data_IF_487777197494
#
_entry.id   IF_487777197494
#
_cell.length_a   1.000
_cell.length_b   1.000
_cell.length_c   1.000
_cell.angle_alpha   90.00
_cell.angle_beta   90.00
_cell.angle_gamma   90.00
#
_symmetry.space_group_name_H-M   'P 1'
#
loop_
_entity.id
_entity.type
_entity.pdbx_description
1 polymer ?
#
# COMPACT_ATOMS: atom_id res chain seq x y z
N UNK A 1 -32.31 -8.40 26.47
CA UNK A 1 -32.88 -7.91 26.23
C UNK A 1 -31.79 -7.01 25.85
N UNK A 2 -31.62 -6.58 24.08
CA UNK A 2 -30.64 -5.90 23.92
C UNK A 2 -29.86 -4.38 24.21
N UNK A 3 -28.71 -4.48 25.25
CA UNK A 3 -28.11 -3.41 25.28
C UNK A 3 -27.97 -2.30 24.57
N UNK A 4 -28.99 -1.05 24.04
CA UNK A 4 -28.85 -0.25 23.12
C UNK A 4 -27.21 0.75 23.34
N UNK A 5 -26.45 1.08 22.65
CA UNK A 5 -25.30 1.44 22.17
C UNK A 5 -25.69 3.13 22.51
N UNK A 6 -25.39 3.85 23.39
CA UNK A 6 -25.06 5.19 23.59
C UNK A 6 -23.24 5.88 22.91
N UNK A 7 -23.57 6.92 21.68
CA UNK A 7 -22.53 7.74 21.50
C UNK A 7 -22.64 9.36 21.75
N UNK A 8 -21.71 9.08 22.50
CA UNK A 8 -21.68 10.38 23.35
C UNK A 8 -20.61 11.98 22.52
N UNK A 9 -20.25 13.26 22.71
CA UNK A 9 -19.33 13.50 22.03
C UNK A 9 -17.91 13.30 23.17
N UNK A 10 -17.43 12.75 24.22
CA UNK A 10 -16.42 12.30 25.02
C UNK A 10 -15.98 10.92 24.26
N UNK A 11 -16.76 10.22 23.80
CA UNK A 11 -16.33 8.61 22.85
C UNK A 11 -16.01 9.45 21.31
N UNK A 12 -16.45 10.68 20.96
CA UNK A 12 -15.67 10.84 19.56
C UNK A 12 -14.80 11.62 20.23
N UNK A 13 -14.24 12.44 21.19
CA UNK A 13 -13.11 12.96 21.42
C UNK A 13 -11.85 12.07 21.66
N UNK A 14 -12.74 10.57 22.28
CA UNK A 14 -11.52 9.87 23.02
C UNK A 14 -10.76 9.23 21.77
N UNK A 15 -12.13 8.98 20.83
CA UNK A 15 -11.51 8.52 19.43
C UNK A 15 -10.41 8.95 18.57
N UNK A 16 -11.12 10.56 18.45
CA UNK A 16 -9.79 11.44 18.05
C UNK A 16 -8.58 11.47 18.51
N UNK A 17 -8.82 11.62 19.91
CA UNK A 17 -7.52 11.13 20.61
C UNK A 17 -6.18 9.97 20.69
N UNK A 18 -6.78 9.38 19.85
CA UNK A 18 -6.21 7.47 19.84
C UNK A 18 -6.14 7.52 18.22
N UNK A 19 -6.35 8.61 17.41
CA UNK A 19 -5.68 8.96 16.29
C UNK A 19 -6.87 8.13 14.69
N UNK A 20 -8.00 7.87 15.86
CA UNK A 20 -8.99 7.12 15.23
C UNK A 20 -9.94 7.97 14.23
N UNK A 21 -10.36 7.73 13.00
CA UNK A 21 -10.74 8.31 11.94
C UNK A 21 -12.15 7.97 11.49
N UNK A 22 -12.30 6.81 12.16
CA UNK A 22 -13.87 6.15 12.08
C UNK A 22 -14.05 5.67 13.28
N UNK A 23 -15.44 5.58 13.78
CA UNK A 23 -16.09 5.20 14.86
C UNK A 23 -17.24 4.40 14.28
N UNK A 24 -17.50 2.55 14.58
CA UNK A 24 -18.07 2.21 14.54
C UNK A 24 -19.64 2.17 15.17
N UNK A 25 -21.37 2.06 14.99
CA UNK A 25 -21.71 1.96 15.51
C UNK A 25 -22.90 0.90 14.78
N UNK A 26 -22.53 -0.13 16.18
CA UNK A 26 -23.03 -1.60 16.63
C UNK A 26 -24.19 -1.92 15.43
N UNK A 27 -25.09 -1.19 15.65
CA UNK A 27 -26.45 -1.26 15.00
C UNK A 27 -26.93 0.56 14.44
N UNK A 28 -28.03 -0.05 13.74
CA UNK A 28 -29.23 0.97 13.73
C UNK A 28 -29.96 1.77 14.64
N UNK A 29 -29.96 0.92 15.65
CA UNK A 29 -30.51 1.20 16.93
C UNK A 29 -29.51 2.32 17.56
N UNK A 30 -28.18 2.07 17.38
CA UNK A 30 -27.23 3.16 17.91
C UNK A 30 -27.73 4.91 17.82
N UNK A 31 -28.12 4.82 19.24
CA UNK A 31 -28.46 6.29 19.85
C UNK A 31 -27.31 7.27 19.36
N UNK A 32 -26.94 8.37 18.50
CA UNK A 32 -26.08 8.96 18.75
C UNK A 32 -26.45 10.56 19.02
N UNK A 33 -25.84 11.52 19.60
CA UNK A 33 -26.32 12.76 20.60
C UNK A 33 -26.03 13.50 19.49
N UNK A 34 -26.85 14.77 19.63
CA UNK A 34 -26.66 15.66 18.63
C UNK A 34 -25.44 16.69 18.70
N UNK A 35 -24.63 16.33 19.99
CA UNK A 35 -23.48 16.59 20.00
C UNK A 35 -22.37 16.00 19.82
N UNK A 36 -22.27 14.80 19.59
CA UNK A 36 -21.74 13.37 19.44
C UNK A 36 -21.68 13.83 17.30
N UNK A 37 -22.60 14.36 16.94
CA UNK A 37 -22.59 14.46 15.30
C UNK A 37 -21.63 15.47 14.74
N UNK A 38 -22.10 16.73 15.69
CA UNK A 38 -21.39 17.84 15.73
C UNK A 38 -19.94 17.90 15.79
N UNK A 39 -19.18 17.10 16.96
CA UNK A 39 -17.89 17.05 17.24
C UNK A 39 -17.36 16.25 16.13
N UNK A 40 -18.34 14.63 15.41
CA UNK A 40 -17.40 14.31 14.78
C UNK A 40 -17.13 15.15 13.66
N UNK A 41 -18.27 15.72 12.97
CA UNK A 41 -17.36 16.76 11.98
C UNK A 41 -16.67 17.33 12.04
N UNK A 42 -16.63 18.04 13.16
CA UNK A 42 -15.11 19.29 13.73
C UNK A 42 -14.20 18.87 13.64
N UNK A 43 -14.05 17.22 13.98
CA UNK A 43 -12.70 16.74 14.65
C UNK A 43 -12.56 15.35 13.59
N UNK A 44 -13.12 15.32 12.64
CA UNK A 44 -13.03 14.56 11.07
C UNK A 44 -12.87 13.21 11.07
N UNK A 45 -13.87 12.60 12.51
CA UNK A 45 -14.31 11.13 12.87
C UNK A 45 -15.66 11.02 11.63
N UNK A 46 -15.44 10.06 10.87
CA UNK A 46 -16.43 9.08 10.62
C UNK A 46 -17.57 8.43 11.50
N UNK A 47 -19.06 8.67 11.74
CA UNK A 47 -19.85 7.26 11.88
C UNK A 47 -20.03 6.40 11.25
N UNK A 48 -19.74 5.10 11.23
CA UNK A 48 -20.21 3.52 10.21
C UNK A 48 -20.73 3.01 11.27
N UNK A 49 -21.87 2.25 10.15
CA UNK A 49 -22.66 1.38 10.62
C UNK A 49 -21.28 -0.28 10.11
N UNK A 50 -21.44 -0.82 11.39
CA UNK A 50 -20.79 -1.83 11.43
C UNK A 50 -19.70 -2.54 12.79
N UNK A 51 -19.18 -3.56 12.16
CA UNK A 51 -17.57 -3.47 12.41
C UNK A 51 -16.09 -2.73 11.74
N UNK A 52 -15.36 -2.79 12.47
CA UNK A 52 -14.25 -2.29 11.51
C UNK A 52 -13.67 -3.13 10.69
N UNK A 53 -14.09 -2.29 9.25
CA UNK A 53 -13.43 -3.30 8.49
C UNK A 53 -11.75 -2.91 8.29
N UNK A 54 -11.10 -3.75 8.55
CA UNK A 54 -9.72 -3.78 7.78
C UNK A 54 -9.54 -2.57 7.18
N UNK A 55 -9.07 -0.94 7.68
CA UNK A 55 -8.72 -0.04 6.49
C UNK A 55 -8.14 -0.42 5.55
N UNK A 56 -8.37 -0.28 4.13
CA UNK A 56 -7.92 -0.27 3.18
C UNK A 56 -6.45 0.50 3.25
N UNK A 57 -5.17 -0.61 3.72
CA UNK A 57 -4.03 0.07 3.51
C UNK A 57 -3.82 0.78 2.50
N UNK A 58 -2.88 1.98 2.75
CA UNK A 58 -2.79 3.54 2.58
C UNK A 58 -3.27 3.75 0.61
N UNK A 59 -3.28 4.09 0.27
CA UNK A 59 -2.93 5.19 -1.35
C UNK A 59 -1.59 5.89 -0.38
N UNK A 60 -0.95 4.90 -0.31
CA UNK A 60 0.71 6.09 0.25
C UNK A 60 1.18 6.47 -1.73
N UNK A 61 1.18 7.76 -1.28
CA UNK A 61 1.73 8.71 -2.52
C UNK A 61 3.07 7.87 -2.85
N UNK A 62 3.50 8.32 -4.33
CA UNK A 62 4.42 7.81 -5.13
C UNK A 62 5.86 8.00 -4.10
N UNK A 63 6.44 6.99 -3.31
CA UNK A 63 7.27 6.64 -2.75
C UNK A 63 8.36 6.69 -3.45
N UNK A 64 8.94 7.84 -3.86
CA UNK A 64 10.77 7.94 -3.90
C UNK A 64 11.40 7.65 -3.25
N UNK A 65 12.16 6.27 -3.71
CA UNK A 65 13.18 5.98 -2.92
C UNK A 65 13.37 6.98 -1.34
N UNK A 66 13.13 6.37 -0.07
CA UNK A 66 13.04 7.53 0.80
C UNK A 66 15.07 7.68 0.82
N UNK A 67 15.26 8.87 1.06
CA UNK A 67 16.93 9.35 1.52
C UNK A 67 17.52 8.08 2.71
N UNK A 68 16.81 7.26 3.49
CA UNK A 68 16.96 6.01 4.16
C UNK A 68 17.63 4.95 3.62
N UNK A 69 16.66 4.65 2.54
CA UNK A 69 17.59 3.41 1.08
C UNK A 69 18.61 3.76 0.51
N UNK A 70 18.90 5.01 0.22
CA UNK A 70 20.06 5.29 0.19
C UNK A 70 21.24 5.42 0.20
N UNK A 71 21.08 5.92 1.61
CA UNK A 71 22.02 6.17 2.21
C UNK A 71 22.32 4.09 2.94
N UNK A 72 21.46 3.76 2.98
CA UNK A 72 21.91 1.95 3.32
C UNK A 72 22.24 1.51 2.35
N UNK A 73 22.02 1.77 1.23
CA UNK A 73 22.94 1.25 -0.01
C UNK A 73 24.38 2.00 -0.34
N UNK A 74 24.27 3.01 -0.01
CA UNK A 74 25.58 3.39 -0.14
C UNK A 74 26.56 3.29 1.27
N UNK A 75 26.05 2.96 2.57
CA UNK A 75 26.71 2.44 3.43
C UNK A 75 27.16 1.19 3.43
N UNK A 76 25.91 0.00 2.71
CA UNK A 76 26.53 -1.53 2.96
C UNK A 76 28.08 -1.47 1.37
N UNK A 77 27.75 -0.84 0.32
CA UNK A 77 28.72 -0.61 -0.57
C UNK A 77 30.38 0.07 0.02
N UNK A 78 30.04 1.17 0.71
CA UNK A 78 31.64 1.96 1.19
C UNK A 78 32.00 1.49 2.35
N UNK A 79 31.15 0.28 3.04
CA UNK A 79 31.60 -0.18 4.45
C UNK A 79 31.82 0.43 5.60
N UNK A 80 31.18 1.70 5.64
CA UNK A 80 31.21 2.84 6.39
C UNK A 80 30.46 4.18 6.53
N UNK A 81 30.55 5.52 6.96
CA UNK A 81 29.93 6.60 7.19
C UNK A 81 29.37 7.11 5.95
N UNK A 82 28.43 7.05 5.18
CA UNK A 82 27.86 8.43 4.40
C UNK A 82 27.99 9.57 4.20
N UNK A 83 28.96 10.00 2.86
CA UNK A 83 28.44 11.31 2.70
C UNK A 83 27.46 12.24 2.48
N UNK A 84 27.16 13.62 2.88
CA UNK A 84 25.93 13.72 2.69
C UNK A 84 25.77 14.22 0.87
N UNK A 85 26.92 14.76 0.40
CA UNK A 85 26.96 15.27 -0.72
C UNK A 85 26.95 13.68 -1.87
N UNK A 86 27.64 13.15 -1.42
CA UNK A 86 26.78 11.34 -1.91
C UNK A 86 25.68 11.18 -2.16
N UNK A 87 25.22 11.05 -1.09
CA UNK A 87 23.51 10.75 -1.03
C UNK A 87 23.02 11.63 -2.05
N UNK A 88 23.13 12.72 -1.88
CA UNK A 88 23.06 14.26 -2.56
C UNK A 88 22.78 14.13 -4.35
N UNK A 89 24.29 13.54 -4.53
CA UNK A 89 24.44 13.03 -6.01
C UNK A 89 23.92 12.58 -6.43
N UNK A 90 23.45 11.03 -5.50
CA UNK A 90 23.06 9.89 -6.11
C UNK A 90 21.56 9.97 -6.16
N UNK A 91 21.08 10.98 -5.61
CA UNK A 91 19.64 11.16 -5.66
C UNK A 91 19.31 12.23 -6.73
N UNK A 92 20.34 12.89 -6.99
CA UNK A 92 20.30 14.02 -8.23
C UNK A 92 19.94 13.19 -9.82
N UNK A 93 21.10 11.96 -9.64
CA UNK A 93 21.33 11.23 -10.51
C UNK A 93 19.81 10.25 -10.99
N UNK A 94 19.91 9.99 -9.87
CA UNK A 94 18.30 9.26 -10.20
C UNK A 94 16.39 9.62 -10.64
N UNK A 95 16.86 11.07 -10.01
CA UNK A 95 15.75 11.70 -10.35
C UNK A 95 16.29 12.15 -11.88
N UNK A 96 17.53 12.70 -12.41
CA UNK A 96 17.96 12.75 -13.79
C UNK A 96 17.42 11.72 -14.46
N UNK A 97 17.94 10.68 -14.09
CA UNK A 97 17.12 9.18 -14.61
C UNK A 97 16.05 9.06 -15.19
N UNK A 98 15.04 9.26 -13.76
CA UNK A 98 14.00 9.42 -14.25
C UNK A 98 13.12 10.13 -15.35
N UNK A 99 13.75 11.20 -15.64
CA UNK A 99 13.84 12.55 -16.63
C UNK A 99 14.11 12.56 -17.61
N UNK A 100 14.73 10.91 -17.93
CA UNK A 100 16.00 11.06 -19.59
C UNK A 100 14.41 10.93 -20.47
N UNK A 101 14.33 11.21 -21.74
CA UNK A 101 13.75 10.93 -22.53
C UNK A 101 13.61 9.80 -23.43
N UNK A 102 12.55 9.28 -23.63
CA UNK A 102 12.47 8.15 -24.28
C UNK A 102 13.68 8.23 -25.53
N UNK A 103 14.61 6.79 -25.67
CA UNK A 103 15.37 6.76 -26.67
C UNK A 103 13.96 6.21 -27.52
N UNK A 104 14.13 6.47 -29.03
CA UNK A 104 13.61 5.53 -29.46
C UNK A 104 12.11 4.79 -29.62
N UNK A 105 11.56 6.05 -27.80
CA UNK A 105 10.11 5.54 -27.80
C UNK A 105 10.59 4.39 -26.60
N UNK A 106 11.38 3.70 -26.41
CA UNK A 106 11.78 3.42 -25.30
C UNK A 106 11.98 3.74 -23.99
N UNK A 107 11.71 3.50 -22.88
CA UNK A 107 11.79 4.25 -21.52
C UNK A 107 11.77 3.39 -20.47
N UNK A 108 12.62 3.73 -19.95
CA UNK A 108 13.32 2.97 -18.54
C UNK A 108 12.25 3.35 -17.30
N UNK A 109 11.31 2.68 -16.94
CA UNK A 109 10.24 3.41 -16.31
C UNK A 109 10.24 2.65 -14.63
N UNK A 110 11.15 1.72 -13.96
CA UNK A 110 11.77 1.93 -12.50
C UNK A 110 13.03 0.93 -12.70
N UNK A 111 13.53 1.66 -11.70
CA UNK A 111 14.94 0.38 -11.18
C UNK A 111 14.77 0.71 -9.61
N UNK A 112 14.43 -0.51 -8.81
CA UNK A 112 13.74 -0.31 -7.30
C UNK A 112 14.34 -1.67 -7.07
N UNK A 113 15.66 -1.64 -6.35
CA UNK A 113 16.00 -3.13 -5.15
C UNK A 113 14.81 -2.73 -4.18
N UNK A 114 13.88 -3.47 -4.37
CA UNK A 114 13.01 -3.97 -3.39
C UNK A 114 13.64 -5.00 -2.37
N UNK A 115 14.54 -4.73 -1.43
CA UNK A 115 14.75 -6.12 -1.05
C UNK A 115 13.79 -6.17 0.17
N UNK A 116 13.03 -7.05 0.75
CA UNK A 116 12.04 -7.68 1.97
C UNK A 116 13.05 -6.63 3.08
N UNK A 117 12.43 -6.14 3.96
CA UNK A 117 13.11 -5.73 5.26
C UNK A 117 13.47 -6.73 6.09
N UNK A 118 15.27 -6.84 6.25
CA UNK A 118 15.68 -7.66 6.99
C UNK A 118 15.53 -8.47 7.92
N UNK A 119 14.63 -7.59 8.87
CA UNK A 119 14.06 -7.65 10.31
C UNK A 119 12.54 -6.69 10.39
N UNK A 120 11.70 -7.16 10.29
CA UNK A 120 10.82 -6.05 10.60
C UNK A 120 9.23 -6.26 9.83
N UNK A 121 8.06 -6.27 10.27
CA UNK A 121 7.06 -6.16 10.10
C UNK A 121 7.11 -5.22 9.01
N UNK A 122 6.87 -5.33 7.71
CA UNK A 122 6.41 -4.06 6.95
C UNK A 122 6.56 -4.99 5.24
N UNK A 123 5.73 -4.40 4.46
CA UNK A 123 5.14 -4.41 2.92
C UNK A 123 6.27 -2.90 2.58
N UNK A 124 7.01 -3.48 1.71
CA UNK A 124 8.08 -2.41 0.68
C UNK A 124 6.98 -2.04 -0.29
N UNK A 125 6.51 -1.40 -0.99
CA UNK A 125 5.47 -0.93 -1.72
C UNK A 125 5.96 -0.07 -2.85
N UNK A 126 7.10 -0.19 -3.89
CA UNK A 126 7.19 0.89 -5.13
C UNK A 126 6.32 1.24 -5.72
N UNK A 127 5.90 1.93 -6.14
CA UNK A 127 4.52 2.23 -7.63
C UNK A 127 4.85 3.50 -7.94
N UNK A 128 4.91 3.57 -9.78
CA UNK A 128 4.96 4.53 -10.73
C UNK A 128 3.50 4.42 -11.24
N UNK A 129 3.61 5.73 -11.44
CA UNK A 129 1.98 6.20 -12.23
C UNK A 129 2.75 6.13 -13.61
N UNK A 130 2.09 5.29 -14.20
CA UNK A 130 1.99 5.20 -15.92
C UNK A 130 0.87 5.62 -16.33
N UNK A 131 0.26 6.53 -16.11
CA UNK A 131 -0.59 7.24 -16.97
C UNK A 131 -0.31 8.84 -17.07
N UNK A 132 0.83 9.08 -16.26
CA UNK A 132 1.42 10.46 -16.86
C UNK A 132 2.00 10.04 -18.25
N UNK A 133 2.60 8.77 -18.21
CA UNK A 133 3.20 8.27 -19.25
C UNK A 133 2.73 8.13 -20.75
N UNK A 134 1.73 7.37 -20.60
CA UNK A 134 0.85 6.70 -21.59
C UNK A 134 -0.72 7.29 -21.78
N UNK A 135 -1.06 8.18 -22.28
CA UNK A 135 -2.46 8.85 -22.30
C UNK A 135 -2.80 7.48 -23.14
N UNK A 136 -3.06 6.25 -22.55
CA UNK A 136 -4.06 5.52 -23.44
C UNK A 136 -4.78 4.87 -21.89
N UNK A 137 -6.56 4.73 -21.78
CA UNK A 137 -7.03 4.12 -21.36
C UNK A 137 -6.79 2.65 -21.19
N UNK A 138 -6.60 1.74 -22.62
CA UNK A 138 -5.87 0.93 -22.49
C UNK A 138 -4.77 -0.24 -21.64
N UNK A 139 -3.93 0.80 -21.42
CA UNK A 139 -2.80 0.91 -20.92
C UNK A 139 -2.35 1.15 -19.19
N UNK A 140 -1.12 -0.22 -18.43
CA UNK A 140 -1.48 0.06 -17.59
C UNK A 140 -1.19 1.10 -16.75
N UNK A 141 -2.28 1.81 -15.50
CA UNK A 141 -1.99 2.99 -15.39
C UNK A 141 -1.38 2.76 -13.90
N UNK A 142 -0.54 1.85 -13.38
CA UNK A 142 0.65 1.81 -12.54
C UNK A 142 1.45 0.58 -12.96
N UNK A 143 3.09 0.81 -12.44
CA UNK A 143 3.70 -0.80 -12.37
C UNK A 143 4.64 -0.73 -10.89
N UNK A 144 5.39 -1.40 -10.44
CA UNK A 144 5.74 -1.52 -9.15
C UNK A 144 6.09 -2.63 -9.51
N UNK A 145 7.12 -2.51 -7.72
CA UNK A 145 7.42 -3.92 -7.17
C UNK A 145 6.90 -3.82 -5.69
N UNK A 146 6.58 -4.77 -5.62
CA UNK A 146 6.13 -5.10 -3.72
C UNK A 146 7.20 -6.48 -2.96
N UNK A 147 7.69 -5.82 -1.94
CA UNK A 147 8.11 -7.06 -1.05
C UNK A 147 7.53 -6.95 0.41
N UNK A 148 7.19 -8.26 1.14
CA UNK A 148 7.61 -8.18 2.12
C UNK A 148 7.35 -9.73 2.91
N UNK A 149 7.42 -9.83 3.95
CA UNK A 149 7.73 -11.38 5.47
C UNK A 149 6.21 -11.38 5.92
N UNK A 150 5.92 -12.73 6.06
CA UNK A 150 5.45 -13.54 6.82
C UNK A 150 4.32 -12.79 7.76
N UNK A 151 3.13 -12.09 6.66
CA UNK A 151 2.40 -11.31 6.33
C UNK A 151 1.32 -11.79 5.38
N UNK A 152 -0.32 -11.30 6.36
CA UNK A 152 -1.13 -11.38 5.56
C UNK A 152 -1.93 -10.47 5.37
N UNK A 153 -2.74 -9.51 4.39
CA UNK A 153 -3.60 -8.37 4.64
C UNK A 153 -4.65 -8.28 3.69
N UNK A 154 -5.87 -8.12 4.05
CA UNK A 154 -7.07 -7.49 3.04
C UNK A 154 -6.16 -7.12 1.71
N UNK A 155 -6.81 -7.50 0.73
CA UNK A 155 -6.85 -6.89 -0.71
C UNK A 155 -7.78 -6.84 -1.46
N UNK A 156 -8.16 -5.75 -2.03
CA UNK A 156 -9.16 -5.51 -2.26
C UNK A 156 -8.39 -4.05 -3.47
N UNK A 157 -9.36 -3.91 -5.23
CA UNK A 157 -8.75 -3.06 -6.17
C UNK A 157 -10.13 -3.01 -6.72
N UNK A 158 -9.68 -1.44 -6.91
CA UNK A 158 -11.07 -0.98 -7.96
C UNK A 158 -10.68 -1.32 -9.54
N UNK A 159 -9.63 -2.08 -9.81
CA UNK A 159 -9.02 -2.46 -11.01
C UNK A 159 -8.58 -3.86 -11.27
N UNK A 160 -7.77 -4.11 -12.93
CA UNK A 160 -7.38 -5.49 -12.33
C UNK A 160 -6.48 -5.41 -12.06
N UNK A 161 -5.37 -6.15 -12.26
CA UNK A 161 -3.73 -6.77 -11.73
C UNK A 161 -3.21 -7.81 -11.92
N UNK A 162 -2.36 -7.43 -12.95
CA UNK A 162 -1.51 -8.22 -13.20
C UNK A 162 -0.29 -9.03 -12.40
N UNK A 163 0.06 -9.51 -11.48
CA UNK A 163 1.79 -9.71 -10.36
C UNK A 163 2.51 -10.71 -11.18
N UNK A 164 3.71 -10.99 -10.92
CA UNK A 164 4.86 -11.74 -11.05
C UNK A 164 5.62 -11.68 -9.90
N UNK A 165 5.65 -12.95 -9.82
CA UNK A 165 6.88 -13.82 -8.21
C UNK A 165 8.02 -13.61 -9.20
N UNK A 166 8.57 -12.81 -8.16
CA UNK A 166 10.22 -12.69 -8.73
C UNK A 166 11.30 -13.75 -7.44
N UNK A 167 10.54 -13.53 -6.43
CA UNK A 167 11.31 -14.26 -5.34
C UNK A 167 10.43 -14.58 -4.37
N UNK A 168 10.75 -15.90 -3.58
CA UNK A 168 9.88 -16.40 -2.35
C UNK A 168 8.55 -16.78 -3.01
N UNK A 169 7.45 -16.79 -2.07
CA UNK A 169 6.13 -17.43 -2.41
C UNK A 169 4.88 -16.56 -2.13
N UNK A 170 3.76 -16.40 -3.00
CA UNK A 170 2.63 -15.68 -3.14
C UNK A 170 1.24 -16.04 -2.77
N UNK A 171 0.45 -16.38 -1.83
CA UNK A 171 -0.42 -16.62 -1.18
C UNK A 171 -1.74 -15.59 -1.06
N UNK A 172 -2.82 -16.32 -2.15
CA UNK A 172 -3.93 -15.70 -2.28
C UNK A 172 -5.38 -16.65 -1.41
N UNK A 173 -6.45 -16.24 -0.69
CA UNK A 173 -7.00 -16.46 0.38
C UNK A 173 -8.25 -15.78 0.34
N UNK A 174 -9.44 -16.93 0.27
CA UNK A 174 -10.65 -16.66 0.09
C UNK A 174 -11.40 -17.88 0.63
N UNK A 175 -12.32 -17.83 1.87
CA UNK A 175 -12.98 -18.61 2.55
C UNK A 175 -11.95 -19.78 2.62
N UNK A 176 -12.31 -21.33 2.26
CA UNK A 176 -11.48 -22.21 2.27
C UNK A 176 -10.57 -22.60 1.18
N UNK A 177 -10.52 -21.34 0.36
CA UNK A 177 -9.40 -21.61 -0.82
C UNK A 177 -8.16 -20.89 -0.73
N UNK A 178 -7.11 -21.65 -0.98
CA UNK A 178 -6.00 -20.47 -0.98
C UNK A 178 -5.14 -21.33 -2.03
N UNK A 179 -4.73 -19.93 -3.08
CA UNK A 179 -4.20 -20.15 -4.44
C UNK A 179 -2.25 -20.18 -3.99
N UNK A 180 -1.89 -20.70 -4.45
CA UNK A 180 -0.14 -20.26 -4.11
C UNK A 180 0.38 -19.98 -5.47
N UNK A 181 1.34 -19.03 -5.51
CA UNK A 181 2.36 -18.77 -6.74
C UNK A 181 3.56 -18.86 -6.36
N UNK A 182 4.52 -19.43 -6.76
CA UNK A 182 5.79 -19.38 -6.70
C UNK A 182 6.71 -18.91 -7.24
N UNK A 183 7.74 -18.55 -8.14
CA UNK A 183 8.90 -17.74 -8.15
C UNK A 183 8.26 -17.86 -9.82
N UNK A 184 8.34 -17.26 -10.87
CA UNK A 184 8.18 -17.09 -11.99
C UNK A 184 6.62 -17.34 -12.73
N UNK A 185 5.74 -17.58 -11.58
CA UNK A 185 4.41 -17.50 -11.49
C UNK A 185 3.70 -16.40 -11.84
N UNK A 186 2.90 -15.83 -12.97
CA UNK A 186 2.45 -15.07 -13.35
C UNK A 186 0.78 -15.10 -12.73
N UNK A 187 -0.06 -13.88 -12.24
CA UNK A 187 -1.20 -14.05 -11.46
C UNK A 187 -1.98 -12.47 -12.16
N UNK A 188 -3.49 -13.11 -12.53
CA UNK A 188 -4.52 -11.98 -12.89
C UNK A 188 -5.51 -12.13 -11.35
N UNK A 189 -5.15 -10.97 -11.33
CA UNK A 189 -6.44 -10.23 -9.75
C UNK A 189 -7.52 -9.74 -10.94
N UNK A 190 -8.50 -10.38 -11.19
CA UNK A 190 -9.86 -9.19 -11.12
C UNK A 190 -9.80 -8.16 -10.27
N UNK A 191 -10.68 -7.22 -11.02
CA UNK A 191 -11.52 -6.51 -10.04
C UNK A 191 -12.56 -6.42 -9.16
N UNK A 192 -12.97 -5.80 -8.14
CA UNK A 192 -13.82 -5.91 -7.60
C UNK A 192 -13.78 -7.36 -6.35
N UNK A 193 -12.39 -8.11 -6.73
CA UNK A 193 -12.24 -9.41 -6.00
C UNK A 193 -12.01 -8.84 -4.49
N UNK A 194 -12.52 -9.34 -3.58
CA UNK A 194 -12.08 -9.35 -2.06
C UNK A 194 -11.34 -10.79 -1.50
N UNK A 195 -9.93 -10.79 -1.26
CA UNK A 195 -9.31 -11.46 -0.69
C UNK A 195 -8.45 -11.09 0.45
N UNK A 196 -7.86 -12.18 1.01
CA UNK A 196 -6.62 -12.10 1.90
C UNK A 196 -5.65 -11.97 0.77
N UNK A 197 -4.56 -11.88 1.07
CA UNK A 197 -3.22 -11.99 0.30
C UNK A 197 -2.17 -11.73 1.07
N UNK A 198 -1.12 -12.66 0.75
CA UNK A 198 0.08 -12.73 1.51
C UNK A 198 1.20 -13.73 1.49
N UNK A 199 2.50 -13.88 2.18
CA UNK A 199 3.08 -14.77 2.37
C UNK A 199 3.60 -15.51 3.37
N UNK A 200 3.59 -16.66 4.00
CA UNK A 200 3.81 -17.37 5.56
C UNK A 200 5.67 -16.95 5.26
N UNK A 201 6.04 -16.92 4.35
CA UNK A 201 7.55 -16.49 4.51
C UNK A 201 7.82 -15.12 3.78
N UNK A 202 8.55 -14.96 2.60
CA UNK A 202 8.76 -13.47 1.68
C UNK A 202 8.12 -13.82 0.83
N UNK A 203 8.34 -12.41 -0.12
CA UNK A 203 7.97 -12.60 -1.72
C UNK A 203 8.20 -11.04 -2.17
N UNK A 204 8.85 -11.30 -3.20
CA UNK A 204 8.68 -10.19 -3.67
C UNK A 204 8.54 -10.30 -5.39
N UNK A 205 7.70 -9.19 -6.05
CA UNK A 205 6.23 -9.25 -6.87
C UNK A 205 6.68 -8.11 -7.91
N UNK A 206 6.49 -8.05 -8.99
CA UNK A 206 6.33 -6.96 -10.33
C UNK A 206 5.23 -7.23 -10.26
N UNK A 207 4.53 -5.88 -10.00
CA UNK A 207 2.70 -5.51 -10.69
C UNK A 207 2.41 -4.67 -11.84
N UNK A 208 1.39 -4.98 -12.71
CA UNK A 208 1.00 -3.90 -13.27
C UNK A 208 -0.70 -3.98 -12.85
N UNK A 209 -0.70 -2.78 -12.75
CA UNK A 209 -2.55 -2.16 -12.59
C UNK A 209 -3.09 -1.34 -13.82
N UNK A 210 -4.11 -1.88 -14.13
CA UNK A 210 -4.99 -1.34 -15.08
C UNK A 210 -6.37 -0.28 -14.20
N UNK A 211 -6.64 0.57 -14.98
CA UNK A 211 -7.55 1.33 -14.46
C UNK A 211 -8.62 0.63 -14.39
N UNK A 212 -10.18 0.67 -13.88
CA UNK A 212 -11.39 -0.05 -14.00
C UNK A 212 -12.48 0.56 -14.57
#
# INVERSE_FOLDING_TARGET
>A
MSKKQLISADDVRAAAKRGERVLYLRDKTTIVTAQAASTAKDLGVALELGEPQPQASPSEEPQVPGDALVRQALAAQMGGEVREDLVAEVMRRMALERTRPAQGGVRKIASIAVSAPASGAGAVVSKLDLATLVADPAAPCAAGFMAWTKSFMPFQRDGDEVQVVLEGELQFRSGPHTVTAGVGDVVLIPKDLSLEIGTPSSVRLFYLSYQG
#
